data_IF_790444563421
#
_entry.id   IF_790444563421
#
_cell.length_a   1.000
_cell.length_b   1.000
_cell.length_c   1.000
_cell.angle_alpha   90.00
_cell.angle_beta   90.00
_cell.angle_gamma   90.00
#
_symmetry.space_group_name_H-M   'P 1'
#
loop_
_entity.id
_entity.type
_entity.pdbx_description
1 polymer ?
#
# COMPACT_ATOMS: atom_id res chain seq x y z
N UNK A 1 -21.26 -15.16 -5.00
CA UNK A 1 -20.36 -16.43 -4.19
C UNK A 1 -21.36 -17.45 -5.68
N UNK A 2 -20.72 -17.33 -6.61
CA UNK A 2 -20.95 -18.58 -7.49
C UNK A 2 -19.88 -19.61 -6.94
N UNK A 3 -19.86 -20.87 -6.69
CA UNK A 3 -19.27 -21.90 -5.84
C UNK A 3 -18.23 -22.27 -7.28
N UNK A 4 -17.37 -23.19 -6.68
CA UNK A 4 -16.03 -23.69 -7.50
C UNK A 4 -15.91 -24.83 -8.77
N UNK A 5 -17.17 -25.13 -8.92
CA UNK A 5 -17.93 -26.16 -9.83
C UNK A 5 -17.68 -25.78 -11.01
N UNK A 6 -17.53 -24.52 -11.63
CA UNK A 6 -16.89 -24.06 -13.20
C UNK A 6 -15.52 -24.04 -12.85
N UNK A 7 -14.89 -23.94 -12.45
CA UNK A 7 -12.96 -24.53 -12.55
C UNK A 7 -13.27 -25.28 -12.70
N UNK A 8 -13.90 -26.31 -12.38
CA UNK A 8 -13.54 -28.04 -11.99
C UNK A 8 -13.86 -28.80 -13.58
N UNK A 9 -14.72 -28.45 -14.26
CA UNK A 9 -15.05 -28.91 -15.49
C UNK A 9 -14.12 -28.05 -16.46
N UNK A 10 -13.75 -27.06 -16.07
CA UNK A 10 -12.54 -26.17 -17.07
C UNK A 10 -11.35 -26.77 -17.55
N UNK A 11 -11.18 -27.17 -16.10
CA UNK A 11 -9.80 -27.83 -16.02
C UNK A 11 -9.44 -29.53 -17.27
N UNK A 12 -10.68 -29.76 -17.37
CA UNK A 12 -10.62 -31.21 -18.46
C UNK A 12 -11.48 -30.42 -20.01
N UNK A 13 -11.52 -29.06 -20.04
CA UNK A 13 -11.68 -28.77 -21.37
C UNK A 13 -10.22 -28.60 -22.12
N UNK A 14 -10.40 -29.65 -23.60
CA UNK A 14 -9.45 -29.06 -24.90
C UNK A 14 -9.91 -28.14 -25.20
N UNK A 15 -8.92 -27.16 -25.38
CA UNK A 15 -8.91 -25.82 -26.24
C UNK A 15 -8.09 -25.84 -27.46
N UNK A 16 -8.58 -25.17 -28.23
CA UNK A 16 -7.38 -24.45 -30.01
C UNK A 16 -7.00 -23.42 -29.68
N UNK A 17 -5.64 -22.86 -29.93
CA UNK A 17 -5.31 -21.62 -29.88
C UNK A 17 -5.62 -21.41 -31.47
N UNK A 18 -6.16 -20.10 -31.51
CA UNK A 18 -6.42 -19.25 -32.64
C UNK A 18 -5.18 -18.72 -33.21
N UNK A 19 -4.42 -18.53 -32.65
CA UNK A 19 -2.64 -18.37 -33.09
C UNK A 19 -1.87 -19.25 -33.79
N UNK A 20 -1.17 -20.33 -32.80
CA UNK A 20 -0.88 -21.72 -33.30
C UNK A 20 -1.32 -22.79 -33.89
N UNK A 21 -3.18 -22.86 -33.32
CA UNK A 21 -3.51 -24.06 -33.83
C UNK A 21 -3.14 -25.32 -33.29
N UNK A 22 -2.49 -25.03 -32.01
CA UNK A 22 -2.30 -26.10 -31.38
C UNK A 22 -3.49 -26.73 -29.94
N UNK A 23 -3.81 -27.66 -30.03
CA UNK A 23 -5.02 -28.06 -28.98
C UNK A 23 -4.11 -28.71 -27.91
N UNK A 24 -4.46 -28.20 -26.32
CA UNK A 24 -4.06 -28.20 -25.23
C UNK A 24 -5.25 -28.85 -24.58
N UNK A 25 -4.45 -29.18 -23.08
CA UNK A 25 -5.88 -28.75 -22.09
C UNK A 25 -5.79 -27.35 -21.78
N UNK A 26 -7.03 -27.08 -20.85
CA UNK A 26 -7.21 -25.17 -20.80
C UNK A 26 -6.27 -25.55 -19.33
N UNK A 27 -5.17 -25.05 -19.19
CA UNK A 27 -4.11 -24.11 -18.13
C UNK A 27 -3.67 -22.99 -17.86
N UNK A 28 -3.11 -22.64 -16.67
CA UNK A 28 -3.10 -20.97 -16.25
C UNK A 28 -2.58 -21.01 -17.57
N UNK A 29 -2.08 -20.91 -18.65
CA UNK A 29 -1.23 -20.04 -19.69
C UNK A 29 -2.27 -19.75 -20.90
N UNK A 30 -3.67 -20.33 -20.60
CA UNK A 30 -4.50 -19.93 -21.61
C UNK A 30 -5.05 -18.63 -21.01
N UNK A 31 -5.40 -17.56 -21.93
CA UNK A 31 -6.74 -16.99 -21.68
C UNK A 31 -7.95 -17.47 -22.26
N UNK A 32 -8.96 -16.89 -21.33
CA UNK A 32 -10.21 -17.17 -21.49
C UNK A 32 -11.16 -16.41 -22.28
N UNK A 33 -11.45 -16.75 -23.46
CA UNK A 33 -12.98 -15.68 -23.65
C UNK A 33 -14.29 -15.82 -23.27
N UNK A 34 -14.62 -15.20 -22.78
CA UNK A 34 -15.76 -15.04 -22.56
C UNK A 34 -17.27 -15.14 -22.76
N UNK A 35 -16.82 -15.97 -24.44
CA UNK A 35 -18.07 -16.84 -25.09
C UNK A 35 -18.32 -18.05 -24.47
N UNK A 36 -17.01 -18.68 -23.85
CA UNK A 36 -17.19 -19.57 -23.71
C UNK A 36 -16.57 -21.14 -24.81
N UNK A 37 -16.51 -20.73 -26.15
CA UNK A 37 -16.01 -20.93 -27.41
C UNK A 37 -15.11 -22.38 -26.98
N UNK A 38 -14.32 -23.19 -27.90
CA UNK A 38 -13.20 -24.39 -27.48
C UNK A 38 -12.14 -23.57 -28.22
N UNK A 39 -12.01 -22.42 -29.68
CA UNK A 39 -11.28 -21.38 -29.64
C UNK A 39 -10.79 -20.11 -28.70
N UNK A 40 -9.69 -20.88 -28.16
CA UNK A 40 -9.09 -19.58 -26.89
C UNK A 40 -7.99 -19.42 -27.42
N UNK A 41 -6.62 -18.13 -26.80
CA UNK A 41 -5.62 -17.95 -27.25
C UNK A 41 -4.78 -18.39 -26.03
N UNK A 42 -3.44 -18.84 -26.12
CA UNK A 42 -2.53 -19.09 -25.31
C UNK A 42 -1.97 -17.68 -25.06
N UNK A 43 -1.75 -16.75 -23.69
CA UNK A 43 -1.02 -16.02 -23.37
C UNK A 43 0.83 -15.58 -23.87
N UNK A 44 1.39 -16.34 -23.94
CA UNK A 44 2.04 -16.00 -25.29
C UNK A 44 1.90 -15.83 -26.31
N UNK A 45 1.36 -16.38 -26.87
CA UNK A 45 0.93 -16.02 -28.24
C UNK A 45 -0.15 -14.91 -28.64
N UNK A 46 -0.92 -14.58 -28.15
CA UNK A 46 -1.22 -13.27 -27.76
C UNK A 46 -0.40 -12.24 -27.57
N UNK A 47 0.45 -12.19 -26.70
CA UNK A 47 1.71 -11.13 -26.46
C UNK A 47 2.30 -11.26 -28.12
N UNK A 48 2.89 -12.37 -28.45
CA UNK A 48 3.78 -12.14 -29.46
C UNK A 48 3.04 -11.32 -30.85
N UNK A 49 1.68 -11.62 -30.72
CA UNK A 49 0.39 -11.13 -31.53
C UNK A 49 0.47 -9.69 -31.39
N UNK A 50 0.40 -9.11 -30.54
CA UNK A 50 0.59 -7.74 -29.75
C UNK A 50 1.94 -7.13 -30.17
N UNK A 51 2.88 -7.81 -29.53
CA UNK A 51 4.40 -7.51 -30.34
C UNK A 51 4.27 -7.09 -31.69
N UNK A 52 4.19 -7.97 -32.42
CA UNK A 52 3.83 -7.90 -33.91
C UNK A 52 3.25 -6.69 -34.32
N UNK A 53 2.26 -6.51 -34.13
CA UNK A 53 1.67 -5.24 -34.29
C UNK A 53 1.48 -4.24 -34.01
N UNK A 54 2.10 -4.07 -32.70
CA UNK A 54 2.74 -2.93 -32.58
C UNK A 54 4.17 -2.45 -33.33
N UNK A 55 5.16 -3.46 -33.56
CA UNK A 55 6.05 -3.22 -34.73
C UNK A 55 5.90 -2.60 -35.66
N UNK A 56 4.89 -3.77 -36.23
CA UNK A 56 4.23 -3.31 -37.91
C UNK A 56 3.93 -1.80 -37.68
N UNK A 57 2.64 -1.18 -36.94
CA UNK A 57 2.47 0.07 -36.52
C UNK A 57 3.16 1.41 -36.70
N UNK A 58 4.30 1.15 -35.67
CA UNK A 58 5.14 2.37 -35.08
C UNK A 58 6.20 1.93 -35.73
N UNK A 59 6.92 0.38 -36.24
CA UNK A 59 8.25 1.07 -36.69
C UNK A 59 8.19 0.35 -38.31
N UNK A 60 7.54 1.04 -38.73
CA UNK A 60 7.31 0.36 -40.53
C UNK A 60 8.72 -0.03 -41.32
N UNK A 61 9.83 0.72 -41.01
CA UNK A 61 10.68 1.56 -41.54
C UNK A 61 12.30 0.19 -40.60
N UNK A 62 11.97 -0.68 -40.96
CA UNK A 62 12.60 -2.27 -40.28
C UNK A 62 14.20 -1.67 -40.39
N UNK A 63 14.78 -0.58 -41.76
CA UNK A 63 16.08 -1.03 -42.50
C UNK A 63 17.18 -0.18 -41.13
N UNK A 64 16.57 0.69 -40.61
CA UNK A 64 17.54 1.61 -39.68
C UNK A 64 17.18 1.57 -38.15
N UNK A 65 16.73 0.61 -37.76
CA UNK A 65 16.20 0.82 -35.89
C UNK A 65 17.32 1.00 -35.13
N UNK A 66 17.72 1.91 -34.40
CA UNK A 66 18.77 1.82 -33.61
C UNK A 66 18.51 0.52 -32.29
N UNK A 67 19.50 0.25 -32.23
CA UNK A 67 18.94 -1.23 -31.09
C UNK A 67 18.03 -0.30 -29.82
N UNK A 68 17.29 -1.28 -29.47
CA UNK A 68 16.20 -0.69 -28.52
C UNK A 68 15.00 -0.24 -28.49
N UNK A 69 14.71 0.50 -30.21
CA UNK A 69 14.12 1.13 -30.83
C UNK A 69 12.50 0.27 -30.42
N UNK A 70 12.14 -1.01 -29.78
CA UNK A 70 11.32 -1.70 -29.65
C UNK A 70 10.92 -1.50 -27.95
N UNK A 71 11.83 -0.78 -26.89
CA UNK A 71 11.89 -0.64 -25.64
C UNK A 71 10.67 0.11 -25.00
N UNK A 72 9.94 0.69 -25.82
CA UNK A 72 8.69 1.34 -25.32
C UNK A 72 7.77 -0.04 -25.52
N UNK A 73 7.82 -0.34 -26.33
CA UNK A 73 6.70 -1.74 -26.97
C UNK A 73 6.96 -2.58 -25.90
N UNK A 74 8.21 -2.84 -25.51
CA UNK A 74 8.47 -4.27 -24.48
C UNK A 74 8.31 -3.58 -23.09
N UNK A 75 8.22 -2.27 -22.83
CA UNK A 75 7.93 -1.75 -21.55
C UNK A 75 6.23 -1.54 -21.77
N UNK A 76 5.30 -1.34 -22.49
CA UNK A 76 4.03 -1.37 -22.57
C UNK A 76 3.54 -2.96 -22.29
N UNK A 77 3.72 -4.11 -23.01
CA UNK A 77 3.56 -5.17 -22.53
C UNK A 77 4.09 -6.02 -21.50
N UNK A 78 5.53 -5.58 -20.45
CA UNK A 78 5.64 -5.67 -19.23
C UNK A 78 4.62 -5.15 -18.15
N UNK A 79 4.22 -3.70 -18.70
CA UNK A 79 2.32 -3.33 -18.10
C UNK A 79 1.50 -4.04 -18.10
N UNK A 80 1.34 -4.39 -19.47
CA UNK A 80 -0.32 -5.63 -19.77
C UNK A 80 0.10 -6.38 -18.84
N UNK A 81 0.88 -7.43 -18.56
CA UNK A 81 1.02 -8.40 -18.28
C UNK A 81 1.40 -8.47 -16.64
N UNK A 82 1.39 -7.85 -16.22
CA UNK A 82 1.89 -7.26 -14.44
C UNK A 82 0.64 -7.43 -13.87
N UNK A 83 0.29 -8.28 -13.30
CA UNK A 83 -1.07 -8.20 -12.55
C UNK A 83 -1.04 -7.39 -11.03
N UNK A 84 0.08 -6.87 -10.59
CA UNK A 84 0.22 -6.03 -9.99
C UNK A 84 0.99 -4.94 -9.85
N UNK A 85 0.87 -4.55 -11.20
CA UNK A 85 0.71 -2.80 -11.96
C UNK A 85 0.62 -1.48 -10.97
N UNK A 86 -0.07 -1.87 -10.06
CA UNK A 86 -0.69 -1.03 -9.23
C UNK A 86 0.14 -0.53 -8.13
N UNK A 87 1.27 -1.03 -8.07
CA UNK A 87 2.60 -1.11 -6.30
C UNK A 87 3.30 -0.21 -7.33
N UNK A 88 3.50 0.13 -8.31
CA UNK A 88 4.07 1.29 -9.03
C UNK A 88 3.46 2.34 -9.27
N UNK A 89 1.88 2.67 -9.59
CA UNK A 89 1.03 3.71 -9.75
C UNK A 89 1.03 4.36 -8.65
N UNK A 90 1.03 5.89 -8.87
CA UNK A 90 -0.03 6.58 -7.69
C UNK A 90 -1.06 6.83 -8.46
N UNK A 91 -2.04 7.08 -8.05
CA UNK A 91 -3.77 7.49 -8.38
C UNK A 91 -3.39 8.87 -7.91
N UNK A 92 -4.01 9.98 -8.07
CA UNK A 92 -4.39 11.40 -7.97
C UNK A 92 -5.84 10.92 -7.16
N UNK A 93 -6.66 11.63 -6.37
CA UNK A 93 -8.46 11.55 -5.88
C UNK A 93 -9.07 12.06 -7.24
N UNK A 94 -9.02 12.57 -7.90
CA UNK A 94 -9.32 12.66 -9.12
C UNK A 94 -9.63 11.42 -10.14
N UNK A 95 -8.23 10.80 -10.20
CA UNK A 95 -8.37 9.18 -11.20
C UNK A 95 -9.26 8.77 -9.92
N UNK A 96 -9.13 8.20 -8.50
CA UNK A 96 -9.99 7.43 -7.78
C UNK A 96 -11.61 7.23 -7.98
N UNK A 97 -11.95 8.54 -8.22
CA UNK A 97 -13.19 9.52 -8.12
C UNK A 97 -13.27 8.73 -9.75
N UNK A 98 -13.12 8.76 -10.97
CA UNK A 98 -13.49 8.56 -12.26
C UNK A 98 -13.55 6.31 -12.13
N UNK A 99 -12.18 6.18 -11.71
CA UNK A 99 -12.01 4.73 -11.88
C UNK A 99 -13.42 3.77 -10.92
N UNK A 100 -14.60 4.43 -10.07
CA UNK A 100 -15.14 3.69 -9.57
C UNK A 100 -15.77 2.60 -10.06
N UNK A 101 -16.04 1.55 -9.75
CA UNK A 101 -17.13 0.56 -10.07
C UNK A 101 -18.54 0.96 -9.82
N UNK A 102 -18.90 1.87 -8.69
CA UNK A 102 -20.42 2.26 -8.29
C UNK A 102 -20.92 3.21 -9.28
N UNK A 103 -20.04 4.39 -9.52
CA UNK A 103 -20.74 5.19 -10.97
C UNK A 103 -20.76 4.23 -12.30
N UNK A 104 -21.05 3.41 -12.60
CA UNK A 104 -20.94 2.36 -13.62
C UNK A 104 -20.17 2.81 -14.58
N UNK A 105 -18.95 2.61 -15.26
CA UNK A 105 -18.02 3.24 -16.42
C UNK A 105 -18.97 3.74 -17.17
N UNK A 106 -19.13 4.94 -16.90
CA UNK A 106 -20.14 5.73 -18.43
C UNK A 106 -19.14 5.31 -19.46
N UNK A 107 -19.61 4.38 -20.31
CA UNK A 107 -18.94 3.85 -21.50
C UNK A 107 -18.84 5.37 -22.66
N UNK A 108 -18.11 5.92 -22.49
CA UNK A 108 -17.25 7.04 -22.79
C UNK A 108 -17.17 6.45 -24.10
N UNK A 109 -17.66 6.35 -24.82
CA UNK A 109 -16.83 5.47 -26.41
C UNK A 109 -15.77 6.21 -26.53
N UNK A 110 -15.13 5.32 -26.84
CA UNK A 110 -13.74 4.88 -26.97
C UNK A 110 -12.80 5.84 -27.82
N UNK A 111 -13.71 6.66 -28.29
CA UNK A 111 -12.81 7.62 -29.75
C UNK A 111 -12.05 8.71 -28.94
N UNK A 112 -12.22 9.46 -27.89
CA UNK A 112 -11.23 9.99 -27.24
C UNK A 112 -10.35 9.44 -26.58
N UNK A 113 -10.47 8.25 -25.91
CA UNK A 113 -9.23 7.72 -25.42
C UNK A 113 -8.15 7.04 -26.32
N UNK A 114 -9.00 6.95 -27.56
CA UNK A 114 -7.59 6.98 -28.59
C UNK A 114 -6.71 7.86 -29.03
N UNK A 115 -7.30 9.23 -29.08
CA UNK A 115 -6.38 10.19 -29.22
C UNK A 115 -5.93 10.57 -28.41
N UNK A 116 -6.23 10.73 -26.95
CA UNK A 116 -5.67 10.77 -25.72
C UNK A 116 -4.38 9.46 -25.02
N UNK A 117 -4.61 8.69 -25.55
CA UNK A 117 -3.95 7.47 -25.13
C UNK A 117 -2.75 7.58 -26.39
N UNK A 118 -2.72 8.16 -27.87
CA UNK A 118 -2.05 7.86 -29.16
C UNK A 118 -1.27 9.75 -28.25
N UNK A 119 -2.10 10.43 -28.15
CA UNK A 119 -0.98 11.61 -27.27
C UNK A 119 -0.63 11.53 -25.71
N UNK A 120 -0.98 10.30 -25.05
CA UNK A 120 -0.08 10.08 -23.95
C UNK A 120 1.18 9.32 -24.11
N UNK A 121 1.47 8.48 -25.11
CA UNK A 121 2.47 8.25 -26.02
C UNK A 121 3.76 8.97 -25.91
N UNK A 122 3.36 10.09 -26.40
CA UNK A 122 3.76 11.13 -26.81
C UNK A 122 4.19 12.42 -25.75
N UNK A 123 3.33 12.24 -25.13
CA UNK A 123 3.18 13.30 -23.68
C UNK A 123 3.63 12.35 -22.44
N UNK A 124 5.02 12.68 -22.25
CA UNK A 124 5.83 11.96 -20.96
C UNK A 124 4.70 11.89 -19.41
N UNK A 125 3.63 11.47 -19.86
CA UNK A 125 2.46 10.79 -18.36
C UNK A 125 3.63 10.01 -18.14
N UNK A 126 4.47 10.11 -16.71
CA UNK A 126 5.48 9.65 -16.04
C UNK A 126 4.32 8.33 -15.36
N UNK A 127 3.61 8.51 -15.19
CA UNK A 127 2.54 7.28 -14.16
C UNK A 127 1.68 6.46 -15.39
N UNK A 128 0.98 6.65 -16.13
CA UNK A 128 0.27 5.43 -17.24
C UNK A 128 0.66 5.19 -18.02
N UNK A 129 1.26 3.68 -18.21
CA UNK A 129 1.62 2.95 -19.04
C UNK A 129 0.60 3.10 -20.17
N UNK A 130 1.27 3.21 -21.94
CA UNK A 130 -0.08 3.55 -22.57
C UNK A 130 -0.73 1.94 -22.45
N UNK A 131 -2.50 2.63 -23.06
CA UNK A 131 -3.83 1.36 -22.41
C UNK A 131 -3.37 0.22 -24.05
N UNK A 132 -3.19 -0.71 -23.73
CA UNK A 132 -3.23 -1.83 -24.63
C UNK A 132 -4.67 -2.06 -25.13
N UNK A 133 -4.28 -1.72 -26.67
CA UNK A 133 -5.74 -0.91 -27.60
C UNK A 133 -6.71 -2.26 -27.63
N UNK A 134 -6.27 -3.50 -27.60
CA UNK A 134 -7.54 -4.10 -28.00
C UNK A 134 -8.54 -5.09 -26.57
N UNK A 135 -9.35 -4.69 -25.69
CA UNK A 135 -9.99 -4.55 -25.19
C UNK A 135 -11.41 -6.21 -25.63
N UNK A 136 -11.56 -5.00 -26.40
CA UNK A 136 -12.76 -6.33 -27.50
C UNK A 136 -12.11 -6.60 -28.88
N UNK A 137 -12.60 -7.93 -28.66
CA UNK A 137 -12.96 -8.38 -30.66
C UNK A 137 -14.09 -9.44 -30.56
N UNK A 138 -14.14 -9.57 -31.84
CA UNK A 138 -15.00 -10.50 -32.50
C UNK A 138 -14.60 -11.84 -32.14
N UNK A 139 -15.19 -12.55 -31.16
CA UNK A 139 -14.87 -14.43 -31.26
C UNK A 139 -14.62 -14.86 -32.98
N UNK A 140 -13.51 -15.01 -33.22
CA UNK A 140 -13.66 -15.86 -34.75
C UNK A 140 -14.07 -17.05 -34.96
N UNK A 141 -14.63 -17.68 -33.74
CA UNK A 141 -15.60 -18.71 -33.82
C UNK A 141 -17.24 -18.48 -33.98
N UNK A 142 -17.50 -17.98 -32.83
CA UNK A 142 -18.59 -17.30 -32.63
C UNK A 142 -19.37 -15.75 -33.37
N UNK A 143 -18.33 -15.21 -33.93
CA UNK A 143 -18.58 -13.33 -33.81
C UNK A 143 -19.49 -12.43 -32.80
N UNK A 144 -19.02 -13.55 -31.70
CA UNK A 144 -20.10 -12.39 -30.89
C UNK A 144 -18.40 -11.85 -30.06
N UNK A 145 -18.94 -10.71 -29.79
CA UNK A 145 -17.97 -9.32 -28.78
C UNK A 145 -17.44 -10.34 -27.46
N UNK A 146 -15.89 -10.43 -27.31
CA UNK A 146 -15.54 -11.33 -26.45
C UNK A 146 -14.45 -10.31 -25.83
N UNK A 147 -14.48 -9.75 -24.38
CA UNK A 147 -13.88 -9.57 -23.53
C UNK A 147 -12.72 -10.48 -23.31
N UNK A 148 -11.38 -9.96 -23.95
CA UNK A 148 -10.08 -10.64 -23.68
C UNK A 148 -9.74 -10.10 -22.32
N UNK A 149 -9.93 -11.41 -20.99
CA UNK A 149 -9.29 -10.80 -19.40
C UNK A 149 -7.70 -10.54 -19.98
N UNK A 150 -7.29 -9.47 -18.79
CA UNK A 150 -6.17 -9.06 -19.81
C UNK A 150 -5.12 -10.52 -18.78
N UNK A 151 -4.19 -10.86 -20.10
CA UNK A 151 -2.97 -11.65 -19.36
C UNK A 151 -2.27 -11.13 -18.19
N UNK A 152 -2.51 -11.80 -17.05
CA UNK A 152 -1.63 -11.63 -15.92
C UNK A 152 -0.61 -12.54 -15.58
N UNK A 153 0.55 -12.48 -15.30
CA UNK A 153 1.26 -13.54 -14.80
C UNK A 153 1.96 -12.51 -13.80
N UNK A 154 1.61 -13.47 -12.60
CA UNK A 154 2.03 -13.49 -11.32
C UNK A 154 2.56 -14.38 -10.18
N UNK A 155 3.61 -14.31 -9.63
CA UNK A 155 3.88 -15.28 -8.76
C UNK A 155 2.68 -15.69 -7.78
N UNK A 156 2.52 -16.98 -7.14
CA UNK A 156 1.29 -17.30 -6.31
C UNK A 156 2.09 -16.86 -4.88
N UNK A 157 2.30 -16.05 -4.33
CA UNK A 157 2.44 -15.63 -3.29
C UNK A 157 1.55 -15.00 -2.57
N UNK A 158 1.23 -15.52 -1.43
CA UNK A 158 0.34 -14.99 -0.72
C UNK A 158 0.40 -13.58 0.23
N UNK A 159 1.92 -13.81 0.78
CA UNK A 159 1.98 -12.39 1.52
C UNK A 159 1.82 -11.04 0.04
N UNK A 160 2.34 -11.22 -1.02
CA UNK A 160 2.05 -10.33 -2.34
C UNK A 160 0.71 -10.30 -2.82
N UNK A 161 -0.30 -10.97 -2.50
CA UNK A 161 -1.64 -10.69 -2.59
C UNK A 161 -2.42 -10.02 -1.34
N UNK A 162 -1.86 -10.46 -0.83
CA UNK A 162 -1.77 -9.72 0.86
C UNK A 162 -1.82 -7.89 0.96
N UNK A 163 -0.99 -7.67 0.48
CA UNK A 163 0.08 -6.59 0.33
C UNK A 163 -1.20 -5.74 -0.98
N UNK A 164 -1.30 -6.41 -1.69
CA UNK A 164 -1.86 -5.95 -3.14
C UNK A 164 -3.47 -5.33 -2.89
N UNK A 165 -4.04 -6.42 -2.16
CA UNK A 165 -5.40 -6.33 -1.54
C UNK A 165 -5.50 -5.12 -0.68
N UNK A 166 -4.56 -5.30 -0.18
CA UNK A 166 -4.42 -4.03 0.75
C UNK A 166 -4.59 -2.48 0.09
N UNK A 167 -3.37 -2.68 -0.44
CA UNK A 167 -3.47 -1.40 -1.51
C UNK A 167 -4.98 -0.98 -2.12
N UNK A 168 -5.78 -2.20 -2.46
CA UNK A 168 -6.85 -2.00 -3.17
C UNK A 168 -7.92 -1.53 -2.06
N UNK A 169 -8.13 -2.16 -0.81
CA UNK A 169 -9.09 -1.61 -0.08
C UNK A 169 -8.45 0.08 0.36
N UNK A 170 -7.51 0.24 0.38
CA UNK A 170 -7.03 1.09 0.83
C UNK A 170 -7.16 2.43 0.10
N UNK A 171 -7.05 2.13 -1.12
CA UNK A 171 -7.41 3.12 -2.25
C UNK A 171 -8.64 3.48 -2.46
N UNK A 172 -9.46 3.03 -2.31
CA UNK A 172 -10.85 3.34 -2.16
C UNK A 172 -11.70 3.69 -0.50
N UNK A 173 -11.12 2.88 0.71
CA UNK A 173 -11.80 3.29 1.42
C UNK A 173 -11.75 4.42 2.26
N UNK A 174 -10.31 4.90 1.84
CA UNK A 174 -9.41 5.79 2.37
C UNK A 174 -10.14 7.76 1.98
N UNK A 175 -10.02 7.57 0.70
CA UNK A 175 -10.52 8.70 0.21
C UNK A 175 -12.37 8.99 0.17
N UNK A 176 -12.87 7.65 0.01
CA UNK A 176 -14.28 7.73 0.73
C UNK A 176 -14.58 8.11 1.99
N UNK A 177 -13.91 7.68 3.07
CA UNK A 177 -13.78 8.05 4.04
C UNK A 177 -13.27 9.52 4.34
N UNK A 178 -12.29 10.19 3.96
CA UNK A 178 -11.96 11.35 3.98
C UNK A 178 -13.75 12.35 3.56
N UNK A 179 -13.57 12.25 2.83
CA UNK A 179 -14.56 12.94 1.42
C UNK A 179 -16.13 12.64 2.25
N UNK A 180 -16.41 11.37 2.93
CA UNK A 180 -17.62 11.21 3.83
C UNK A 180 -17.37 11.99 4.97
N UNK A 181 -16.88 11.88 5.95
CA UNK A 181 -16.29 12.67 7.12
C UNK A 181 -15.62 13.88 7.46
N UNK A 182 -14.63 14.48 6.24
CA UNK A 182 -14.02 15.62 6.06
C UNK A 182 -14.96 16.51 5.70
N UNK A 183 -15.18 16.56 4.78
CA UNK A 183 -15.90 17.16 4.12
C UNK A 183 -17.65 17.80 4.80
N UNK A 184 -17.82 16.83 6.14
CA UNK A 184 -19.11 17.53 6.40
C UNK A 184 -18.47 18.18 8.14
N UNK A 185 -17.59 17.80 8.83
CA UNK A 185 -16.43 18.84 9.70
C UNK A 185 -14.99 17.99 9.60
N UNK A 186 -14.06 18.95 9.55
CA UNK A 186 -12.90 18.31 9.65
C UNK A 186 -11.97 18.24 10.93
N UNK A 187 -12.49 19.18 11.42
CA UNK A 187 -12.00 20.11 13.01
C UNK A 187 -12.72 18.98 14.05
N UNK A 188 -14.21 18.69 13.83
CA UNK A 188 -14.04 17.67 14.77
C UNK A 188 -13.54 15.82 14.23
N UNK A 189 -13.65 15.87 13.32
CA UNK A 189 -13.17 14.50 12.63
C UNK A 189 -11.66 14.07 13.04
N UNK A 190 -11.18 15.27 13.12
CA UNK A 190 -9.71 14.65 13.66
C UNK A 190 -9.54 14.93 14.76
N UNK A 191 -10.19 15.83 15.82
CA UNK A 191 -10.89 15.63 17.42
C UNK A 191 -10.57 14.18 17.41
N UNK A 192 -11.93 13.99 17.23
CA UNK A 192 -12.39 12.33 17.30
C UNK A 192 -10.78 11.27 17.24
N UNK A 193 -10.85 11.39 15.78
CA UNK A 193 -9.25 10.41 15.56
C UNK A 193 -7.86 10.88 16.82
N UNK A 194 -7.99 11.75 16.87
CA UNK A 194 -6.39 11.94 17.86
C UNK A 194 -7.33 11.62 19.08
N UNK A 195 -8.56 11.34 19.38
CA UNK A 195 -8.94 11.38 21.28
C UNK A 195 -9.35 9.49 21.10
N UNK A 196 -9.51 9.41 20.18
CA UNK A 196 -9.32 7.56 19.77
C UNK A 196 -7.95 6.80 19.61
N UNK A 197 -7.19 7.53 18.70
CA UNK A 197 -5.72 6.65 19.22
C UNK A 197 -5.29 7.20 20.52
N UNK A 198 -5.21 8.36 21.32
CA UNK A 198 -5.48 8.66 22.48
C UNK A 198 -5.59 7.21 23.19
N UNK A 199 -6.83 7.17 23.37
CA UNK A 199 -7.26 5.76 23.97
C UNK A 199 -7.01 4.83 23.74
N UNK A 200 -6.46 4.27 22.50
CA UNK A 200 -6.20 3.34 22.17
C UNK A 200 -4.68 2.95 23.01
N UNK A 201 -3.74 4.01 22.79
CA UNK A 201 -2.16 3.70 23.68
C UNK A 201 -2.09 3.72 25.31
N UNK A 202 -2.65 4.82 26.02
CA UNK A 202 -3.47 5.67 27.18
C UNK A 202 -4.01 4.73 27.61
N UNK A 203 -3.62 4.44 28.96
CA UNK A 203 -5.22 3.42 29.58
C UNK A 203 -5.78 5.08 30.20
N UNK A 204 -7.04 5.04 30.53
CA UNK A 204 -7.61 5.91 31.24
C UNK A 204 -7.46 6.43 32.05
N UNK A 205 -6.41 5.85 33.12
CA UNK A 205 -6.13 6.84 34.02
C UNK A 205 -4.98 8.04 33.87
N UNK A 206 -4.62 7.10 33.07
CA UNK A 206 -3.20 8.51 32.16
C UNK A 206 -3.72 9.52 31.18
N UNK A 207 -4.91 9.29 30.69
CA UNK A 207 -5.17 10.32 29.89
C UNK A 207 -6.22 11.44 30.47
N UNK A 208 -6.89 11.10 31.56
CA UNK A 208 -7.70 11.75 32.58
C UNK A 208 -6.23 12.92 33.06
N UNK A 209 -5.13 12.35 33.52
CA UNK A 209 -3.95 13.04 34.47
C UNK A 209 -3.46 14.36 32.97
N UNK A 210 -3.59 13.40 32.18
CA UNK A 210 -3.29 14.28 30.86
C UNK A 210 -3.33 15.35 29.89
N UNK A 211 -4.88 14.83 30.20
CA UNK A 211 -5.78 16.34 29.98
C UNK A 211 -6.34 16.85 30.95
N UNK A 212 -6.37 16.58 32.20
CA UNK A 212 -6.64 17.28 33.32
C UNK A 212 -8.45 17.56 33.16
N UNK A 213 -9.13 15.64 32.62
CA UNK A 213 -10.78 16.04 32.66
C UNK A 213 -10.91 14.70 33.89
N UNK A 214 -12.16 14.75 33.95
CA UNK A 214 -12.63 13.25 35.10
C UNK A 214 -12.59 12.49 34.38
N UNK A 215 -13.03 12.29 32.91
CA UNK A 215 -13.34 11.32 32.19
C UNK A 215 -13.37 11.52 30.31
N UNK A 216 -12.31 10.79 29.89
CA UNK A 216 -12.35 11.11 28.58
C UNK A 216 -13.58 11.23 27.54
N UNK A 217 -14.41 10.78 27.65
CA UNK A 217 -15.80 10.33 27.34
C UNK A 217 -16.49 11.80 27.75
N UNK A 218 -16.00 12.94 28.58
CA UNK A 218 -16.81 14.09 28.49
C UNK A 218 -16.03 14.91 26.92
N UNK A 219 -15.35 14.90 26.77
CA UNK A 219 -14.89 15.26 25.41
C UNK A 219 -15.77 14.85 24.08
N UNK A 220 -15.93 13.50 24.01
CA UNK A 220 -17.07 13.38 23.23
C UNK A 220 -17.58 14.38 23.16
N UNK A 221 -18.60 14.03 24.41
CA UNK A 221 -19.81 15.25 24.54
C UNK A 221 -19.42 16.79 23.92
N UNK A 222 -18.38 17.24 24.27
CA UNK A 222 -17.75 18.84 24.17
C UNK A 222 -17.65 18.44 22.79
N UNK A 223 -16.61 17.80 21.98
CA UNK A 223 -17.04 17.72 20.37
C UNK A 223 -18.04 17.22 19.73
N UNK A 224 -19.16 17.52 20.18
CA UNK A 224 -20.39 17.35 19.37
C UNK A 224 -20.83 18.65 19.01
N UNK A 225 -20.03 19.83 19.49
CA UNK A 225 -20.92 21.45 18.62
C UNK A 225 -19.34 22.01 18.83
N UNK A 226 -18.91 23.10 17.74
CA UNK A 226 -18.30 24.02 17.44
C UNK A 226 -17.85 24.83 19.18
N UNK A 227 -18.98 25.40 19.49
CA UNK A 227 -18.84 25.60 20.85
C UNK A 227 -18.43 24.95 22.20
N UNK A 228 -18.78 23.93 22.03
CA UNK A 228 -18.43 22.55 23.08
C UNK A 228 -16.76 22.34 22.86
N UNK A 229 -16.30 22.14 21.45
CA UNK A 229 -14.45 22.28 21.13
C UNK A 229 -14.02 23.31 21.47
N UNK A 230 -14.47 24.63 21.29
CA UNK A 230 -14.01 25.96 21.68
C UNK A 230 -13.94 25.64 23.16
N UNK A 231 -14.49 25.43 23.96
CA UNK A 231 -14.17 25.51 25.48
C UNK A 231 -13.17 24.41 25.85
N UNK A 232 -12.98 23.33 25.16
CA UNK A 232 -11.68 22.35 25.36
C UNK A 232 -10.45 22.87 25.88
N UNK A 233 -10.04 23.03 27.02
CA UNK A 233 -8.32 24.12 27.36
C UNK A 233 -7.32 23.52 26.03
N UNK A 234 -6.95 24.86 25.57
CA UNK A 234 -5.82 24.62 24.49
C UNK A 234 -5.02 23.81 24.86
N UNK A 235 -4.24 23.19 25.67
CA UNK A 235 -3.52 22.38 26.38
C UNK A 235 -3.92 20.87 25.79
N UNK A 236 -5.07 20.74 26.15
CA UNK A 236 -5.80 20.01 25.97
C UNK A 236 -6.40 19.12 24.53
N UNK A 237 -6.25 20.11 23.87
CA UNK A 237 -6.64 20.68 22.35
C UNK A 237 -5.27 20.15 21.47
N UNK A 238 -3.82 20.90 21.72
CA UNK A 238 -2.65 20.18 21.08
C UNK A 238 -2.59 19.25 21.61
N UNK A 239 -2.79 18.55 23.43
CA UNK A 239 -2.38 17.00 22.99
C UNK A 239 -3.29 16.31 22.22
N UNK A 240 -4.60 16.39 21.74
CA UNK A 240 -5.02 15.69 21.27
C UNK A 240 -5.19 15.66 19.33
N UNK A 241 -5.19 16.98 18.97
CA UNK A 241 -4.92 17.05 17.83
C UNK A 241 -3.43 17.12 17.10
N UNK A 242 -2.62 17.96 18.15
CA UNK A 242 -1.17 16.94 17.83
C UNK A 242 -0.52 15.70 18.17
N UNK A 243 -1.49 14.71 18.87
CA UNK A 243 -1.04 13.55 18.64
C UNK A 243 -0.40 12.66 17.26
N UNK A 244 -1.96 13.18 16.74
CA UNK A 244 -2.31 12.74 15.06
C UNK A 244 -0.85 13.22 14.01
N UNK A 245 -0.11 14.28 14.03
CA UNK A 245 0.34 14.84 13.66
C UNK A 245 2.25 13.89 14.58
N UNK A 246 1.47 13.97 15.47
CA UNK A 246 3.09 13.37 16.08
C UNK A 246 3.03 12.11 15.91
N UNK A 247 2.43 11.21 15.56
CA UNK A 247 2.41 9.40 15.34
C UNK A 247 2.41 9.88 13.58
N UNK A 248 2.36 10.97 13.07
CA UNK A 248 2.91 11.07 11.46
C UNK A 248 4.24 10.95 11.19
N UNK A 249 4.55 11.84 12.49
CA UNK A 249 6.33 11.85 12.19
C UNK A 249 7.35 11.27 13.16
N UNK A 250 6.78 9.72 13.84
CA UNK A 250 7.57 9.49 14.33
C UNK A 250 8.69 8.52 13.72
N UNK A 251 8.60 8.14 12.33
CA UNK A 251 9.70 7.45 10.72
C UNK A 251 10.03 8.99 10.79
N UNK A 252 9.78 10.02 10.39
CA UNK A 252 10.32 11.10 9.91
C UNK A 252 11.42 11.80 10.57
N UNK A 253 12.74 12.11 9.97
CA UNK A 253 14.05 12.38 10.34
C UNK A 253 14.29 13.90 9.99
N UNK A 254 13.40 14.82 9.20
CA UNK A 254 13.27 15.98 8.67
C UNK A 254 13.39 16.95 9.91
N UNK A 255 14.28 17.76 9.84
CA UNK A 255 14.72 18.66 11.00
C UNK A 255 13.25 19.55 11.59
N UNK A 256 12.24 19.54 10.94
CA UNK A 256 10.75 20.35 10.83
C UNK A 256 9.77 18.93 11.90
N UNK A 257 10.29 17.77 11.39
CA UNK A 257 9.65 16.37 12.29
C UNK A 257 10.18 16.92 13.85
N UNK A 258 11.45 16.63 13.64
CA UNK A 258 12.19 16.72 15.34
C UNK A 258 11.96 17.69 15.90
N UNK A 259 12.00 18.48 15.39
CA UNK A 259 11.09 19.67 15.77
C UNK A 259 9.87 19.82 16.51
N UNK A 260 8.86 19.47 15.51
CA UNK A 260 7.56 18.94 16.17
C UNK A 260 7.31 18.19 17.35
N UNK A 261 8.42 16.93 16.98
CA UNK A 261 8.22 15.42 18.06
C UNK A 261 8.77 16.41 19.19
N UNK A 262 9.79 17.43 19.31
CA UNK A 262 10.35 17.89 20.63
C UNK A 262 9.26 18.76 21.27
N UNK A 263 9.01 19.72 21.00
CA UNK A 263 7.57 20.26 21.05
C UNK A 263 6.58 20.02 21.58
N UNK A 264 6.09 18.72 20.79
CA UNK A 264 4.79 18.75 21.13
C UNK A 264 5.32 17.29 22.53
N UNK A 265 6.07 16.51 22.59
CA UNK A 265 6.53 15.91 24.23
C UNK A 265 6.84 16.57 24.85
N UNK A 266 7.09 18.07 24.74
CA UNK A 266 7.44 19.08 25.92
C UNK A 266 6.27 19.48 26.89
N UNK A 267 5.23 19.38 25.79
CA UNK A 267 3.83 20.05 26.35
C UNK A 267 3.40 18.99 26.90
N UNK A 268 3.65 17.78 26.39
CA UNK A 268 2.86 16.39 27.43
C UNK A 268 3.60 16.62 28.66
N UNK A 269 4.82 16.74 28.25
CA UNK A 269 6.04 16.33 29.68
C UNK A 269 5.54 17.81 30.88
N UNK A 270 5.25 18.70 30.20
CA UNK A 270 4.87 19.85 31.71
C UNK A 270 3.47 19.67 31.60
N UNK A 271 2.23 19.63 31.09
CA UNK A 271 0.95 19.09 31.35
C UNK A 271 1.07 17.49 32.19
N UNK A 272 1.99 16.71 31.83
CA UNK A 272 2.25 15.25 32.55
C UNK A 272 2.64 15.95 34.26
N UNK A 273 3.26 16.65 34.19
CA UNK A 273 4.44 16.87 35.57
C UNK A 273 3.54 17.73 36.18
N UNK A 274 2.51 18.40 35.55
CA UNK A 274 1.57 19.30 36.74
C UNK A 274 0.63 18.45 37.24
N UNK A 275 -0.32 17.81 36.79
CA UNK A 275 -1.21 16.91 36.90
C UNK A 275 -1.13 15.25 37.51
N UNK A 276 0.40 15.01 37.15
CA UNK A 276 0.68 13.50 37.31
C UNK A 276 1.96 13.40 38.32
N UNK A 277 1.96 13.09 39.37
CA UNK A 277 3.31 12.88 40.60
C UNK A 277 3.97 11.72 40.10
N UNK A 278 3.54 10.70 38.94
CA UNK A 278 4.00 9.53 38.77
C UNK A 278 5.32 9.69 38.07
N UNK A 279 6.18 9.03 38.22
CA UNK A 279 7.39 8.86 37.83
C UNK A 279 7.69 8.75 36.44
N UNK A 280 6.69 7.74 35.91
CA UNK A 280 6.26 7.18 34.47
C UNK A 280 6.34 7.97 32.94
N UNK A 281 5.51 8.91 33.30
CA UNK A 281 4.87 9.44 31.78
C UNK A 281 5.82 10.11 30.99
N UNK A 282 7.04 11.31 31.63
CA UNK A 282 8.29 11.67 31.21
C UNK A 282 9.53 10.87 31.20
N UNK A 283 9.61 9.55 31.83
CA UNK A 283 10.79 8.76 31.45
C UNK A 283 10.12 7.94 30.55
N UNK A 284 8.79 7.29 30.31
CA UNK A 284 8.60 6.74 29.31
C UNK A 284 8.46 7.51 28.09
N UNK A 285 8.31 8.39 27.85
CA UNK A 285 8.48 9.79 26.28
C UNK A 285 9.78 9.85 26.11
N UNK A 286 10.84 9.51 27.44
CA UNK A 286 12.39 9.72 27.13
C UNK A 286 12.61 8.20 26.49
N UNK A 287 12.25 7.40 27.20
CA UNK A 287 12.61 5.89 26.41
C UNK A 287 12.17 6.03 24.71
N UNK A 288 10.74 5.76 24.70
CA UNK A 288 10.35 6.06 23.30
C UNK A 288 11.41 7.29 22.11
N UNK A 289 11.64 7.86 22.37
CA UNK A 289 11.98 8.65 21.83
C UNK A 289 13.78 7.83 21.90
N UNK A 290 14.22 7.42 22.84
CA UNK A 290 15.72 7.34 22.63
C UNK A 290 15.33 5.62 21.46
N UNK A 291 14.37 4.69 21.83
CA UNK A 291 13.91 3.82 21.00
C UNK A 291 13.85 4.20 19.87
N UNK A 292 13.27 4.92 19.18
CA UNK A 292 13.11 5.48 17.81
C UNK A 292 14.08 6.31 17.27
N UNK A 293 15.14 6.40 18.17
CA UNK A 293 16.59 6.91 17.92
C UNK A 293 17.79 6.10 17.46
N UNK A 294 17.60 4.82 18.78
CA UNK A 294 18.11 3.62 18.06
C UNK A 294 17.69 2.95 16.86
N UNK A 295 15.87 2.31 16.55
CA UNK A 295 15.50 2.36 15.17
C UNK A 295 15.63 3.17 14.27
N UNK A 296 16.33 3.95 14.28
CA UNK A 296 16.51 4.98 12.93
C UNK A 296 17.83 4.27 12.94
N UNK A 297 18.86 4.47 13.52
CA UNK A 297 20.17 4.29 13.69
C UNK A 297 20.74 3.30 13.17
N UNK A 298 19.92 2.72 13.70
CA UNK A 298 20.63 1.04 13.71
C UNK A 298 19.91 0.26 12.26
N UNK A 299 18.10 -0.27 12.72
CA UNK A 299 17.74 -0.65 11.90
C UNK A 299 17.02 0.08 10.59
N UNK A 300 16.99 0.57 10.51
CA UNK A 300 16.00 1.89 9.11
C UNK A 300 17.25 1.33 8.28
N UNK A 301 18.71 1.82 8.85
CA UNK A 301 20.15 1.79 8.15
C UNK A 301 20.50 0.32 7.50
N UNK A 302 20.32 -0.35 8.07
CA UNK A 302 20.14 -1.86 8.21
C UNK A 302 19.14 -2.56 7.04
N UNK A 303 18.03 -1.80 7.28
CA UNK A 303 16.77 -2.22 5.88
C UNK A 303 17.24 -1.48 4.82
N UNK A 304 17.76 -0.08 4.70
CA UNK A 304 18.18 0.46 3.41
C UNK A 304 19.33 -0.22 2.79
N UNK A 305 19.97 -0.57 3.45
CA UNK A 305 20.92 -1.12 3.02
C UNK A 305 20.60 -2.81 2.59
N UNK A 306 19.47 -3.21 2.90
CA UNK A 306 19.20 -4.52 2.07
C UNK A 306 18.46 -4.15 0.97
N UNK A 307 17.02 -3.29 0.86
CA UNK A 307 16.57 -2.37 0.17
C UNK A 307 17.73 -2.01 -1.38
N UNK A 308 18.82 -1.24 -0.50
CA UNK A 308 19.67 -1.36 -2.13
C UNK A 308 20.18 -2.12 -2.51
N UNK A 309 20.39 -3.10 -2.19
CA UNK A 309 20.94 -4.97 -2.58
C UNK A 309 20.14 -5.09 -3.42
N UNK A 310 18.54 -5.15 -3.26
CA UNK A 310 17.73 -5.45 -3.66
C UNK A 310 17.38 -4.63 -5.03
N UNK A 311 17.53 -3.04 -5.11
CA UNK A 311 17.39 -2.49 -6.29
C UNK A 311 18.48 -2.32 -6.96
N UNK A 312 19.82 -2.82 -6.69
CA UNK A 312 20.63 -3.11 -7.44
C UNK A 312 20.55 -4.16 -8.26
N UNK A 313 19.73 -5.80 -7.44
CA UNK A 313 19.38 -6.61 -8.37
C UNK A 313 18.42 -6.69 -9.02
N UNK A 314 17.61 -6.14 -9.03
CA UNK A 314 15.82 -6.42 -9.42
C UNK A 314 16.08 -4.84 -10.33
N UNK A 315 16.32 -3.66 -9.93
CA UNK A 315 15.93 -2.24 -10.76
C UNK A 315 16.20 -2.45 -12.24
N UNK A 316 17.27 -3.92 -12.63
CA UNK A 316 17.22 -4.26 -14.06
C UNK A 316 15.84 -4.38 -14.80
N UNK A 317 14.99 -5.37 -13.70
CA UNK A 317 14.03 -5.60 -14.21
C UNK A 317 12.37 -4.60 -14.45
N UNK A 318 12.80 -3.51 -14.08
CA UNK A 318 11.72 -2.93 -13.77
C UNK A 318 11.48 -2.16 -15.36
N UNK A 319 10.07 -1.60 -15.79
CA UNK A 319 9.52 -1.08 -17.04
C UNK A 319 10.02 0.20 -17.25
N UNK A 320 10.16 1.42 -16.15
CA UNK A 320 10.56 2.66 -16.69
C UNK A 320 11.78 3.14 -17.25
N UNK A 321 12.24 2.76 -18.29
CA UNK A 321 13.48 2.99 -19.00
C UNK A 321 14.19 3.91 -18.77
N UNK A 322 13.79 5.31 -17.68
CA UNK A 322 14.93 6.43 -17.06
C UNK A 322 14.73 6.94 -15.65
N UNK A 323 14.84 5.80 -15.15
CA UNK A 323 15.54 5.89 -13.27
C UNK A 323 16.44 6.33 -13.05
N UNK A 324 17.00 6.22 -13.84
CA UNK A 324 18.41 7.27 -13.50
C UNK A 324 18.70 8.60 -12.77
N UNK A 325 17.53 9.12 -13.21
CA UNK A 325 17.27 10.39 -13.01
C UNK A 325 16.08 10.63 -11.75
N UNK A 326 15.90 9.32 -11.80
CA UNK A 326 14.42 9.43 -10.04
C UNK A 326 15.20 8.96 -9.19
N UNK A 327 16.60 8.08 -9.28
CA UNK A 327 16.99 7.42 -8.25
C UNK A 327 17.29 8.46 -6.91
N UNK A 328 17.37 9.80 -6.95
CA UNK A 328 17.67 10.76 -6.16
C UNK A 328 16.50 11.13 -5.43
N UNK A 329 15.29 11.02 -5.84
CA UNK A 329 14.21 11.22 -5.11
C UNK A 329 13.02 10.54 -4.35
N UNK A 330 13.36 9.29 -4.41
CA UNK A 330 12.22 8.38 -4.27
C UNK A 330 13.05 7.30 -3.18
N UNK A 331 12.45 7.34 -1.93
CA UNK A 331 12.91 6.36 -0.94
C UNK A 331 13.06 4.52 -0.96
N UNK A 332 13.98 4.46 -0.76
CA UNK A 332 14.49 2.73 -1.39
C UNK A 332 13.58 1.95 -1.00
N UNK A 333 12.67 2.30 0.11
CA UNK A 333 11.54 1.68 0.48
C UNK A 333 10.59 1.29 -0.38
N UNK A 334 9.97 2.54 -1.15
CA UNK A 334 9.26 2.82 -2.19
C UNK A 334 9.41 2.04 -3.60
N UNK A 335 10.47 1.77 -4.11
CA UNK A 335 10.88 1.55 -5.27
C UNK A 335 10.42 0.11 -5.44
N UNK A 336 9.94 -0.67 -5.40
CA UNK A 336 9.34 -1.85 -6.10
C UNK A 336 7.71 -2.04 -5.00
N UNK A 337 7.61 -1.27 -4.41
CA UNK A 337 6.21 -1.17 -3.90
C UNK A 337 5.99 0.25 -3.22
N UNK A 338 5.36 0.91 -4.04
CA UNK A 338 5.48 2.47 -3.58
C UNK A 338 3.94 2.77 -2.36
N UNK A 339 4.30 3.71 -1.43
CA UNK A 339 3.29 3.98 -0.52
C UNK A 339 2.81 5.26 -1.02
N UNK A 340 1.10 4.98 -1.33
CA UNK A 340 0.39 6.08 -1.97
C UNK A 340 0.31 6.76 -0.75
N UNK A 341 -0.21 8.27 -0.90
CA UNK A 341 -0.75 8.93 0.35
C UNK A 341 -1.89 8.17 1.59
N UNK A 342 -2.95 7.71 0.41
CA UNK A 342 -3.93 6.94 1.36
C UNK A 342 -3.44 5.26 2.24
N UNK A 343 -2.59 4.75 1.70
CA UNK A 343 -1.75 3.60 2.49
C UNK A 343 -1.46 4.69 3.39
N UNK A 344 -0.71 5.61 3.76
CA UNK A 344 0.26 6.17 4.47
C UNK A 344 -0.83 6.62 5.43
N UNK A 345 -1.87 7.44 5.07
CA UNK A 345 -2.78 7.52 6.12
C UNK A 345 -3.80 7.21 6.63
N UNK A 346 -4.32 5.84 5.77
CA UNK A 346 -4.91 4.20 6.58
C UNK A 346 -3.59 3.55 8.06
N UNK A 347 -2.17 3.30 7.28
CA UNK A 347 -1.52 3.11 8.22
C UNK A 347 -1.57 3.91 9.43
N UNK A 348 -1.04 5.58 9.25
CA UNK A 348 -1.10 6.27 10.30
C UNK A 348 -2.50 6.17 11.42
N UNK A 349 -3.39 5.79 10.90
CA UNK A 349 -5.01 5.88 11.84
C UNK A 349 -4.60 4.61 12.62
N UNK A 350 -4.58 3.34 11.51
CA UNK A 350 -4.79 2.21 12.00
C UNK A 350 -3.67 1.61 13.53
N UNK A 351 -2.41 2.55 13.09
CA UNK A 351 -1.36 2.09 14.02
C UNK A 351 -0.89 2.12 15.44
N UNK A 352 -1.86 3.08 15.97
CA UNK A 352 -2.52 2.78 17.76
C UNK A 352 -3.31 1.54 18.18
N UNK A 353 -4.27 1.24 17.06
CA UNK A 353 -4.89 0.03 17.23
C UNK A 353 -4.14 -1.04 17.79
N UNK A 354 -3.34 -1.16 16.11
CA UNK A 354 -2.29 -2.58 16.07
C UNK A 354 -1.67 -2.61 17.19
N UNK A 355 -0.91 -1.35 17.91
CA UNK A 355 -0.12 -1.26 18.90
C UNK A 355 -0.90 -1.69 20.18
N UNK A 356 -1.70 -1.55 20.50
CA UNK A 356 -2.53 -1.26 21.46
C UNK A 356 -3.23 -3.72 21.80
N UNK A 357 -3.26 -3.64 20.06
CA UNK A 357 -3.32 -5.56 20.03
C UNK A 357 -2.10 -6.16 19.76
N UNK A 358 -1.25 -5.65 19.49
CA UNK A 358 0.32 -6.39 20.17
C UNK A 358 0.72 -6.06 21.34
N UNK A 359 0.66 -5.01 21.68
CA UNK A 359 0.84 -4.77 23.47
C UNK A 359 0.26 -5.71 24.30
N UNK A 360 -1.07 -5.73 23.98
CA UNK A 360 -2.01 -6.46 24.73
C UNK A 360 -1.62 -8.27 24.93
N UNK A 361 -1.00 -8.71 23.45
CA UNK A 361 -0.56 -9.98 23.57
C UNK A 361 1.22 -10.00 23.92
N UNK A 362 1.68 -9.23 24.05
CA UNK A 362 3.10 -9.25 24.67
C UNK A 362 2.86 -9.21 26.06
N UNK A 363 2.07 -8.37 26.62
CA UNK A 363 1.49 -8.47 27.98
C UNK A 363 1.24 -9.79 28.63
N UNK A 364 0.29 -10.46 27.76
CA UNK A 364 -0.26 -12.14 28.10
C UNK A 364 0.96 -12.96 27.75
N UNK A 365 1.55 -12.46 26.78
CA UNK A 365 2.74 -13.75 27.14
C UNK A 365 4.17 -13.55 28.31
N UNK A 366 4.21 -11.81 28.73
CA UNK A 366 5.11 -11.54 29.72
C UNK A 366 4.62 -12.24 30.85
N UNK A 367 2.96 -11.85 30.93
CA UNK A 367 2.62 -12.83 32.51
C UNK A 367 2.84 -13.89 32.44
N UNK A 368 2.75 -14.98 31.36
CA UNK A 368 2.11 -16.03 31.09
C UNK A 368 3.95 -17.00 31.12
N UNK A 369 5.04 -16.15 30.67
CA UNK A 369 6.52 -16.36 31.20
C UNK A 369 6.78 -16.44 32.68
N UNK A 370 6.28 -15.32 33.02
CA UNK A 370 6.39 -14.90 34.65
C UNK A 370 5.81 -16.21 35.41
N UNK A 371 4.41 -16.36 35.16
CA UNK A 371 3.90 -17.17 36.00
C UNK A 371 4.59 -18.59 35.93
N UNK A 372 5.11 -19.20 34.50
CA UNK A 372 6.01 -19.94 33.95
C UNK A 372 6.87 -20.64 35.05
N UNK A 373 7.81 -19.23 35.41
CA UNK A 373 9.13 -19.33 35.76
C UNK A 373 9.25 -18.60 36.59
N UNK A 374 8.29 -18.52 37.41
CA UNK A 374 8.09 -18.01 38.80
C UNK A 374 9.18 -17.36 39.66
N UNK A 375 8.85 -16.00 38.30
CA UNK A 375 9.70 -14.56 38.28
C UNK A 375 9.13 -13.57 39.02
N UNK A 376 9.74 -13.29 40.43
CA UNK A 376 9.34 -12.63 41.60
C UNK A 376 9.74 -11.23 41.03
N UNK A 377 8.96 -10.79 40.23
CA UNK A 377 8.90 -9.06 39.62
C UNK A 377 8.01 -8.35 40.02
N UNK A 378 8.15 -7.25 40.86
CA UNK A 378 7.18 -6.22 41.21
C UNK A 378 7.51 -5.17 40.51
N UNK A 379 7.02 -4.43 39.35
CA UNK A 379 7.17 -3.32 38.79
C UNK A 379 7.04 -2.20 39.87
N UNK A 380 7.65 -1.14 39.85
CA UNK A 380 7.55 0.29 40.46
C UNK A 380 6.51 0.95 39.89
N UNK A 381 5.45 0.75 39.30
CA UNK A 381 4.73 1.41 38.55
C UNK A 381 2.75 1.01 38.76
N UNK A 382 2.02 1.10 38.29
CA UNK A 382 0.87 1.26 38.61
C UNK A 382 0.40 -0.05 37.34
N UNK A 383 -0.77 -0.86 37.69
CA UNK A 383 -0.85 -1.75 36.64
C UNK A 383 -1.24 -1.18 35.24
N UNK A 384 -1.83 0.05 35.13
CA UNK A 384 -1.93 0.92 34.07
C UNK A 384 -1.10 1.39 33.49
N UNK A 385 -0.06 1.74 33.87
CA UNK A 385 1.23 2.15 33.29
C UNK A 385 2.01 1.06 32.68
N UNK A 386 2.39 0.21 33.27
CA UNK A 386 2.64 -1.25 33.02
C UNK A 386 2.08 -1.77 31.66
N UNK A 387 0.70 -1.76 31.63
CA UNK A 387 -0.10 -1.73 30.09
C UNK A 387 -0.31 -0.83 29.20
N UNK A 388 0.34 0.62 29.38
CA UNK A 388 0.72 1.52 28.44
C UNK A 388 2.15 1.56 27.91
N UNK A 389 2.86 1.04 28.56
CA UNK A 389 4.57 0.75 27.86
C UNK A 389 4.60 -0.46 27.70
N UNK A 390 3.84 -1.81 27.49
CA UNK A 390 3.58 -2.78 26.80
C UNK A 390 2.62 -1.91 25.51
N UNK A 391 2.12 -1.37 25.41
CA UNK A 391 1.29 -1.00 24.39
C UNK A 391 2.01 0.07 23.23
N UNK A 392 3.10 0.49 24.17
CA UNK A 392 4.09 1.52 23.36
C UNK A 392 5.19 0.83 22.45
N UNK A 393 5.72 -0.72 23.78
CA UNK A 393 6.16 -1.72 22.74
C UNK A 393 5.53 -2.08 21.76
N UNK A 394 4.53 -2.41 21.52
CA UNK A 394 3.29 -3.34 20.83
C UNK A 394 3.55 -2.23 19.60
N UNK A 395 3.68 -0.58 19.69
CA UNK A 395 3.71 0.17 18.28
C UNK A 395 5.03 -0.11 17.89
N UNK A 396 6.54 -0.07 18.68
CA UNK A 396 7.20 -0.49 18.03
C UNK A 396 7.69 -1.94 17.39
N UNK A 397 7.38 -2.84 18.12
CA UNK A 397 7.41 -4.39 17.12
C UNK A 397 6.61 -4.70 16.27
N UNK A 398 5.20 -3.74 16.34
CA UNK A 398 4.50 -4.05 15.04
C UNK A 398 5.23 -3.16 13.74
N UNK A 399 5.97 -1.79 14.30
CA UNK A 399 6.21 -1.21 13.28
C UNK A 399 7.63 -1.98 12.91
N UNK A 400 8.65 -2.85 13.35
CA UNK A 400 9.64 -3.81 12.49
C UNK A 400 9.01 -4.43 11.90
N UNK A 401 7.97 -5.36 12.74
CA UNK A 401 7.38 -6.66 11.79
C UNK A 401 6.94 -5.92 10.30
N UNK A 402 6.08 -4.76 10.09
CA UNK A 402 5.55 -4.06 9.23
C UNK A 402 6.86 -3.94 7.71
N UNK A 403 7.81 -3.14 8.83
CA UNK A 403 9.00 -3.47 7.82
C UNK A 403 9.45 -4.11 7.16
N UNK A 404 9.77 -5.51 8.03
CA UNK A 404 10.48 -6.89 7.52
C UNK A 404 9.39 -7.46 6.66
N UNK A 405 8.30 -7.11 7.03
CA UNK A 405 7.32 -7.89 5.92
C UNK A 405 7.06 -6.63 4.35
N UNK A 406 7.16 -6.07 4.43
CA UNK A 406 7.16 -4.75 3.59
C UNK A 406 8.77 -5.41 2.64
N UNK A 407 9.65 -5.39 3.36
CA UNK A 407 10.96 -5.88 2.79
C UNK A 407 10.81 -7.30 2.22
N UNK A 408 10.46 -7.87 2.68
CA UNK A 408 10.04 -9.52 1.86
C UNK A 408 9.30 -9.57 1.40
N UNK A 409 7.81 -8.06 0.83
CA UNK A 409 7.18 -8.38 -0.23
C UNK A 409 7.81 -7.56 -1.18
N UNK A 410 8.78 -6.91 -1.31
CA UNK A 410 9.42 -6.49 -2.19
C UNK A 410 10.66 -7.33 -2.65
N UNK A 411 10.84 -8.18 -1.52
CA UNK A 411 11.68 -9.45 -2.56
C UNK A 411 11.20 -9.95 -2.83
N UNK A 412 9.82 -10.44 -2.62
CA UNK A 412 9.05 -11.14 -3.85
C UNK A 412 8.24 -10.40 -4.93
N UNK A 413 8.34 -9.36 -4.99
CA UNK A 413 7.96 -8.47 -6.12
C UNK A 413 9.10 -8.49 -7.32
N UNK A 414 10.17 -8.16 -6.55
CA UNK A 414 11.82 -8.49 -7.51
C UNK A 414 11.58 -9.68 -8.42
N UNK A 415 11.14 -11.09 -7.52
CA UNK A 415 11.27 -12.18 -8.18
C UNK A 415 10.26 -12.24 -9.15
N UNK A 416 8.68 -11.37 -9.00
CA UNK A 416 7.87 -11.55 -9.84
C UNK A 416 8.07 -10.71 -11.18
N UNK A 417 8.77 -9.21 -10.81
CA UNK A 417 9.43 -8.77 -12.28
C UNK A 417 10.80 -9.11 -13.04
N UNK A 418 11.49 -10.11 -12.80
CA UNK A 418 12.15 -11.26 -12.94
C UNK A 418 11.85 -12.44 -14.31
N UNK A 419 10.69 -12.72 -13.52
CA UNK A 419 9.91 -13.91 -14.37
C UNK A 419 8.65 -12.56 -15.36
N UNK A 420 8.09 -11.81 -15.18
CA UNK A 420 7.59 -10.68 -16.33
C UNK A 420 8.45 -10.93 -17.02
N UNK A 421 9.65 -10.34 -17.17
CA UNK A 421 10.45 -10.10 -17.87
C UNK A 421 11.03 -11.30 -18.90
N UNK A 422 11.59 -12.60 -18.24
CA UNK A 422 11.85 -13.53 -18.94
C UNK A 422 10.44 -14.13 -20.02
N UNK A 423 9.32 -14.04 -19.26
CA UNK A 423 8.06 -14.02 -20.35
C UNK A 423 7.61 -13.50 -21.40
N UNK A 424 8.19 -11.93 -21.17
CA UNK A 424 7.74 -10.90 -22.35
C UNK A 424 9.17 -11.33 -23.74
N UNK A 425 10.74 -11.60 -23.13
CA UNK A 425 11.50 -11.46 -23.88
C UNK A 425 11.31 -13.24 -24.40
N UNK A 426 10.97 -14.06 -24.02
CA UNK A 426 10.79 -15.13 -24.66
C UNK A 426 9.30 -15.23 -25.87
N UNK A 427 8.63 -14.59 -25.29
CA UNK A 427 7.21 -14.39 -25.97
C UNK A 427 7.93 -13.33 -27.11
N UNK A 428 8.24 -12.48 -27.21
CA UNK A 428 8.57 -11.79 -28.29
C UNK A 428 10.29 -12.28 -29.26
N UNK A 429 11.31 -12.91 -28.72
CA UNK A 429 12.07 -13.15 -29.42
C UNK A 429 11.89 -14.24 -30.11
N UNK A 430 11.19 -15.13 -29.41
CA UNK A 430 10.49 -16.33 -30.40
C UNK A 430 11.90 -17.38 -30.67
N UNK A 431 12.14 -17.55 -29.30
CA UNK A 431 12.46 -18.92 -28.94
C UNK A 431 11.72 -20.41 -29.16
#
# INVERSE_FOLDING_TARGET
MTPPHFFLSLIKKRCICWICLEESTYDSTWLQHTCGCNLQIHKRCYIRWLYQMHVELFLPNTVDLPKDADLPIITCLKCLVDGHHDFMTTFSLTEIWETRPIWGQKSVPFQNDYVFNLMSLYTKRDNHPPYVLVKFGECPQCKKTNFIKRPTVTIQSSVLSLFYQWQKITRYVIPLGITSLFLLNPEKTSFDIGLWQLRCLFPENVLRNMLNISTTKALDVYAQTERGLLSIPLTSSIIIYGFIHYLSNISNVSANAILFKWVYLSIVKTAGNKYYKGIGLPKIILYSNLATFCYNFTFKRLVDLIYRRLINKGGKYLYHGNFENSSNSVPAEEFFIRRNWYAILAEKILWPFVGKCTGGLLLNAFLWIQRKFKIEWTPNCSPSEFRMIFNIIGCGTAAIGWSSLKLYASYKRCQELEKINEFIEQSCKGE
#
